data_IF_498432700881
#
_entry.id   IF_498432700881
#
_cell.length_a   1.000
_cell.length_b   1.000
_cell.length_c   1.000
_cell.angle_alpha   90.00
_cell.angle_beta   90.00
_cell.angle_gamma   90.00
#
_symmetry.space_group_name_H-M   'P 1'
#
loop_
_entity.id
_entity.type
_entity.pdbx_description
1 polymer ?
#
# COMPACT_ATOMS: atom_id res chain seq x y z
N UNK A 1 -9.59 -16.31 -9.58
CA UNK A 1 -8.54 -15.17 -8.50
C UNK A 1 -7.76 -14.60 -9.25
N UNK A 2 -7.47 -13.37 -8.72
CA UNK A 2 -6.91 -12.60 -9.30
C UNK A 2 -5.78 -11.62 -8.62
N UNK A 3 -4.47 -11.43 -8.92
CA UNK A 3 -3.62 -10.55 -8.04
C UNK A 3 -3.44 -9.04 -8.49
N UNK A 4 -3.70 -8.15 -7.99
CA UNK A 4 -3.73 -6.63 -8.65
C UNK A 4 -2.54 -6.43 -6.98
N UNK A 5 -1.68 -5.23 -8.53
CA UNK A 5 -0.71 -4.89 -7.85
C UNK A 5 -0.43 -3.30 -7.24
N UNK A 6 -0.21 -3.06 -6.09
CA UNK A 6 -0.91 -1.66 -5.72
C UNK A 6 0.97 -1.14 -5.75
N UNK A 7 0.91 -0.15 -6.63
CA UNK A 7 1.93 0.41 -6.39
C UNK A 7 2.10 2.20 -6.41
N UNK A 8 3.08 2.31 -5.88
CA UNK A 8 3.19 3.87 -5.13
C UNK A 8 3.29 5.00 -6.21
N UNK A 9 2.15 5.67 -5.58
CA UNK A 9 2.44 6.93 -6.31
C UNK A 9 3.34 7.96 -6.23
N UNK A 10 3.99 8.20 -5.14
CA UNK A 10 5.01 9.08 -4.79
C UNK A 10 6.15 8.41 -4.49
N UNK A 11 7.17 9.73 -4.14
CA UNK A 11 8.65 9.80 -3.80
C UNK A 11 8.65 10.07 -2.42
N UNK A 12 8.60 9.11 -1.67
CA UNK A 12 8.78 9.71 -0.01
C UNK A 12 9.26 8.34 0.89
N UNK A 13 8.64 8.74 1.80
CA UNK A 13 8.54 7.64 2.76
C UNK A 13 7.39 6.73 3.26
N UNK A 14 7.14 5.75 3.34
CA UNK A 14 6.32 4.60 3.58
C UNK A 14 6.34 4.96 5.14
N UNK A 15 5.08 6.12 5.80
CA UNK A 15 5.34 6.53 7.22
C UNK A 15 4.80 5.74 7.57
N UNK A 16 3.30 5.27 7.40
CA UNK A 16 2.97 4.16 8.20
C UNK A 16 1.95 2.99 7.82
N UNK A 17 2.42 1.86 7.90
CA UNK A 17 1.67 0.49 7.40
C UNK A 17 0.32 0.03 8.18
N UNK A 18 -0.73 0.25 7.66
CA UNK A 18 -2.03 -0.10 8.87
C UNK A 18 -2.94 -1.32 8.46
N UNK A 19 -2.16 -1.97 7.35
CA UNK A 19 -2.42 -3.46 7.42
C UNK A 19 -1.71 -4.38 7.45
N UNK A 20 -2.21 -5.77 7.74
CA UNK A 20 -1.08 -7.01 7.83
C UNK A 20 -1.15 -7.87 6.93
N UNK A 21 -0.27 -8.61 6.27
CA UNK A 21 -0.80 -9.67 5.62
C UNK A 21 -2.00 -10.76 6.17
N UNK A 22 -2.62 -11.33 5.07
CA UNK A 22 -3.93 -12.34 5.23
C UNK A 22 -5.21 -11.25 5.83
N UNK A 23 -4.78 -9.97 5.72
CA UNK A 23 -6.22 -9.09 6.03
C UNK A 23 -6.86 -9.04 4.76
N UNK A 24 -8.27 -8.74 5.32
CA UNK A 24 -9.38 -8.92 4.34
C UNK A 24 -9.51 -7.26 4.02
N UNK A 25 -9.70 -6.47 2.92
CA UNK A 25 -10.03 -5.43 2.68
C UNK A 25 -10.78 -4.86 2.08
N UNK A 26 -11.71 -3.72 1.22
CA UNK A 26 -12.57 -3.68 1.15
C UNK A 26 -11.73 -2.47 0.18
N UNK A 27 -12.46 -2.15 -1.54
CA UNK A 27 -12.28 -0.88 -2.04
C UNK A 27 -12.08 0.23 -1.71
N UNK A 28 -10.98 1.17 -1.44
CA UNK A 28 -11.04 2.53 -0.56
C UNK A 28 -10.56 2.36 0.92
N UNK A 29 -10.06 1.00 1.59
CA UNK A 29 -9.65 0.86 2.59
C UNK A 29 -8.30 1.41 2.51
N UNK A 30 -7.67 2.20 3.85
CA UNK A 30 -6.26 2.71 3.31
C UNK A 30 -5.41 1.47 4.29
N UNK A 31 -4.27 1.21 2.86
CA UNK A 31 -3.46 0.03 3.40
C UNK A 31 -2.47 0.62 3.98
N UNK A 32 -1.73 1.86 3.25
CA UNK A 32 -0.49 3.11 4.27
C UNK A 32 -0.88 4.48 3.72
N UNK A 33 0.24 4.82 4.70
CA UNK A 33 -0.10 6.22 4.03
C UNK A 33 1.84 6.48 3.97
N UNK A 34 1.68 7.43 2.94
CA UNK A 34 3.33 7.52 2.78
C UNK A 34 3.48 9.92 3.09
N UNK A 35 4.65 9.81 3.32
CA UNK A 35 4.98 10.88 3.76
C UNK A 35 5.92 12.04 2.52
N UNK A 36 5.15 12.58 1.58
CA UNK A 36 5.98 13.23 0.78
C UNK A 36 5.62 14.64 0.76
N UNK A 37 6.89 15.11 0.76
CA UNK A 37 6.83 16.76 0.47
C UNK A 37 6.06 17.38 1.58
N UNK A 38 5.82 16.96 2.67
CA UNK A 38 5.44 17.10 4.11
C UNK A 38 3.97 17.17 4.31
N UNK A 39 3.69 16.00 3.22
CA UNK A 39 2.04 15.79 3.26
C UNK A 39 2.06 14.40 3.20
N UNK A 40 1.13 13.89 4.21
CA UNK A 40 0.46 12.71 3.89
C UNK A 40 -0.86 12.30 3.40
N UNK A 41 0.19 10.80 2.54
CA UNK A 41 -0.77 10.72 1.47
C UNK A 41 -1.23 9.27 1.59
N UNK A 42 -2.54 9.07 1.69
CA UNK A 42 -2.75 7.79 1.98
C UNK A 42 -2.73 7.03 0.43
N UNK A 43 -2.74 5.51 0.58
CA UNK A 43 -2.33 4.71 -0.67
C UNK A 43 -3.76 3.31 -0.02
N UNK A 44 -4.85 3.50 -0.78
CA UNK A 44 -6.37 3.06 -0.95
C UNK A 44 -6.21 1.44 -1.55
N UNK A 45 -6.46 0.48 -1.06
CA UNK A 45 -7.12 -0.52 -1.93
C UNK A 45 -7.88 -0.29 -2.88
N UNK A 46 -7.45 -0.89 -4.69
CA UNK A 46 -7.71 -0.45 -5.71
C UNK A 46 -9.30 -1.22 -5.67
N UNK A 47 -9.71 -2.40 -4.83
CA UNK A 47 -10.70 -3.38 -5.16
C UNK A 47 -10.42 -4.05 -3.63
N UNK A 48 -11.39 -4.95 -3.65
CA UNK A 48 -11.54 -5.51 -2.27
C UNK A 48 -11.10 -6.96 -2.29
N UNK A 49 -10.49 -7.50 -1.32
CA UNK A 49 -9.51 -8.48 -1.54
C UNK A 49 -8.96 -8.88 -0.21
N UNK A 50 -8.03 -9.62 -0.04
CA UNK A 50 -7.03 -10.37 0.86
C UNK A 50 -5.33 -9.62 0.61
N UNK A 51 -4.71 -9.04 1.80
CA UNK A 51 -3.31 -8.18 1.69
C UNK A 51 -2.43 -10.04 1.59
N UNK A 52 -2.11 -10.12 0.18
CA UNK A 52 -1.23 -11.27 0.11
C UNK A 52 -0.04 -11.36 0.06
N UNK A 53 1.05 -10.03 0.17
CA UNK A 53 2.05 -9.75 0.08
C UNK A 53 2.18 -8.12 0.24
N UNK A 54 3.11 -7.58 1.63
CA UNK A 54 3.46 -6.12 1.49
C UNK A 54 4.76 -6.02 1.19
N UNK A 55 5.65 -5.62 0.38
CA UNK A 55 6.92 -5.27 -0.33
C UNK A 55 7.38 -4.44 0.38
N UNK A 56 6.61 -3.58 1.27
CA UNK A 56 7.31 -2.41 1.79
C UNK A 56 7.53 -2.48 3.26
N UNK A 57 8.51 -2.04 4.07
CA UNK A 57 8.57 -1.89 5.41
C UNK A 57 8.37 -0.47 5.57
N UNK A 58 7.95 -0.27 6.88
CA UNK A 58 7.38 0.80 7.64
C UNK A 58 8.62 1.20 8.20
N UNK A 59 8.96 2.62 7.66
CA UNK A 59 9.76 3.63 7.77
C UNK A 59 10.45 3.69 6.21
N UNK A 60 10.32 2.34 5.06
CA UNK A 60 11.21 2.68 4.21
C UNK A 60 11.20 3.78 3.23
N UNK A 61 12.04 3.91 2.16
CA UNK A 61 12.31 5.09 1.54
C UNK A 61 11.46 4.60 0.39
N UNK A 62 10.46 4.99 -0.40
CA UNK A 62 9.94 4.51 -1.77
C UNK A 62 9.96 5.41 -2.70
N UNK A 63 9.84 5.04 -3.49
CA UNK A 63 9.84 5.96 -4.68
C UNK A 63 8.90 5.59 -6.04
N UNK A 64 8.07 6.43 -6.73
CA UNK A 64 7.30 6.59 -7.87
C UNK A 64 7.24 5.27 -8.74
N UNK A 65 5.99 4.32 -8.60
CA UNK A 65 5.74 2.51 -9.24
C UNK A 65 6.98 1.82 -8.38
N UNK A 66 7.25 2.19 -7.67
CA UNK A 66 7.67 0.52 -6.12
C UNK A 66 6.18 0.39 -6.07
N UNK A 67 6.31 -1.13 -6.29
CA UNK A 67 5.51 -1.77 -5.68
C UNK A 67 5.39 -2.21 -4.17
N UNK A 68 4.49 -1.86 -3.54
CA UNK A 68 3.79 -1.70 -2.35
C UNK A 68 3.21 -2.89 -1.54
N UNK A 69 2.37 -3.47 -2.39
CA UNK A 69 1.08 -4.38 -2.35
C UNK A 69 0.55 -5.16 -3.50
N UNK A 70 0.34 -6.07 -2.82
CA UNK A 70 -0.30 -7.18 -3.67
C UNK A 70 -1.89 -8.16 -3.30
N UNK A 71 -2.71 -7.67 -3.75
CA UNK A 71 -4.15 -7.90 -3.33
C UNK A 71 -4.71 -8.88 -3.94
N UNK A 72 -4.91 -9.61 -3.19
CA UNK A 72 -5.63 -11.19 -3.94
C UNK A 72 -7.19 -10.99 -4.06
N UNK A 73 -7.90 -10.91 -4.89
CA UNK A 73 -9.16 -10.87 -5.72
C UNK A 73 -9.83 -12.36 -5.64
#
# INVERSE_FOLDING_TARGET
>A
MAEIKVHSDVTGTAWKIVVVKGQAVDEGDELMIAEAMKMEIPHLAPESGVVKEICVDEGAAISEDDLLFIIET
#
